data_IF_711483753502
#
_entry.id   IF_711483753502
#
_cell.length_a   1.000
_cell.length_b   1.000
_cell.length_c   1.000
_cell.angle_alpha   90.00
_cell.angle_beta   90.00
_cell.angle_gamma   90.00
#
_symmetry.space_group_name_H-M   'P 1'
#
loop_
_entity.id
_entity.type
_entity.pdbx_description
1 polymer ?
#
# COMPACT_ATOMS: atom_id res chain seq x y z
N UNK A 1 -24.04 17.57 13.07
CA UNK A 1 -22.71 17.03 13.73
C UNK A 1 -21.55 17.53 13.86
N UNK A 2 -20.83 18.56 14.31
CA UNK A 2 -19.72 19.22 14.30
C UNK A 2 -18.55 17.72 14.75
N UNK A 3 -17.99 17.05 13.94
CA UNK A 3 -16.46 16.19 14.51
C UNK A 3 -15.62 17.27 14.43
N UNK A 4 -15.46 17.19 16.01
CA UNK A 4 -14.18 17.95 16.82
C UNK A 4 -13.12 16.85 16.16
N UNK A 5 -11.95 17.43 15.19
CA UNK A 5 -11.07 16.79 14.74
C UNK A 5 -9.62 17.41 15.86
N UNK A 6 -10.04 16.60 16.91
CA UNK A 6 -8.55 16.82 18.02
C UNK A 6 -7.29 16.70 17.47
N UNK A 7 -6.99 17.36 17.21
CA UNK A 7 -5.33 17.21 16.83
C UNK A 7 -4.30 16.96 18.13
N UNK A 8 -2.87 16.29 18.05
CA UNK A 8 -2.63 16.63 19.52
C UNK A 8 -0.64 17.82 18.33
N UNK A 9 -0.65 18.29 19.12
CA UNK A 9 0.72 19.01 19.43
C UNK A 9 1.64 18.14 19.34
N UNK A 10 3.46 18.27 18.93
CA UNK A 10 4.56 17.42 19.14
C UNK A 10 4.73 17.31 20.33
N UNK A 11 4.51 18.42 21.49
CA UNK A 11 4.53 18.48 23.13
C UNK A 11 3.33 17.93 23.53
N UNK A 12 2.64 17.04 23.08
CA UNK A 12 0.84 16.14 23.33
C UNK A 12 -0.13 17.11 24.09
N UNK A 13 -0.01 18.60 23.47
CA UNK A 13 -1.23 19.25 24.00
C UNK A 13 -2.14 18.90 22.95
N UNK A 14 -3.52 19.14 23.55
CA UNK A 14 -4.39 19.21 22.23
C UNK A 14 -5.01 20.50 21.97
N UNK A 15 -4.73 20.38 20.71
CA UNK A 15 -5.16 21.54 19.95
C UNK A 15 -6.41 21.77 19.48
N UNK A 16 -7.03 22.73 19.39
CA UNK A 16 -8.69 22.61 19.30
C UNK A 16 -9.21 24.11 18.09
N UNK A 17 -7.80 25.20 17.82
CA UNK A 17 -8.13 26.27 16.98
C UNK A 17 -8.01 25.42 15.29
N UNK A 18 -8.77 25.91 14.66
CA UNK A 18 -8.73 25.44 13.03
C UNK A 18 -6.87 25.98 12.75
N UNK A 19 -6.43 26.96 12.98
CA UNK A 19 -5.46 27.57 12.43
C UNK A 19 -3.94 26.35 13.02
N UNK A 20 -4.04 26.23 13.93
CA UNK A 20 -3.47 25.64 15.17
C UNK A 20 -3.46 24.18 14.53
N UNK A 21 -4.79 23.57 14.41
CA UNK A 21 -4.38 22.39 13.65
C UNK A 21 -3.94 22.13 11.66
N UNK A 22 -4.27 23.25 11.03
CA UNK A 22 -3.63 23.43 10.22
C UNK A 22 -2.20 23.47 10.21
N UNK A 23 -1.53 24.25 10.85
CA UNK A 23 -0.16 24.42 11.10
C UNK A 23 0.36 23.05 11.58
N UNK A 24 0.09 22.70 12.33
CA UNK A 24 0.38 21.01 13.01
C UNK A 24 0.44 20.33 11.70
N UNK A 25 -0.35 20.17 11.03
CA UNK A 25 -0.48 19.16 10.04
C UNK A 25 0.31 19.98 9.04
N UNK A 26 0.29 20.66 8.72
CA UNK A 26 1.85 21.11 7.69
C UNK A 26 3.20 20.68 8.15
N UNK A 27 3.25 20.75 9.45
CA UNK A 27 4.56 20.53 9.80
C UNK A 27 4.43 19.20 9.97
N UNK A 28 3.74 18.52 10.52
CA UNK A 28 3.60 17.01 10.14
C UNK A 28 4.12 16.49 9.04
N UNK A 29 3.36 16.83 8.03
CA UNK A 29 3.58 16.57 6.61
C UNK A 29 4.67 17.23 6.36
N UNK A 30 4.95 18.21 6.44
CA UNK A 30 6.44 19.03 6.24
C UNK A 30 7.75 17.50 6.28
N UNK A 31 7.61 17.46 7.61
CA UNK A 31 8.95 16.07 8.51
C UNK A 31 8.33 14.95 8.04
N UNK A 32 7.49 14.28 7.74
CA UNK A 32 6.98 13.07 6.77
C UNK A 32 7.41 12.58 5.65
N UNK A 33 7.33 14.24 4.57
CA UNK A 33 7.30 13.91 3.42
C UNK A 33 8.60 14.53 2.78
N UNK A 34 9.85 15.17 3.65
CA UNK A 34 11.29 15.99 3.65
C UNK A 34 12.42 14.81 4.55
N UNK A 35 11.72 14.03 5.79
CA UNK A 35 12.87 13.01 5.77
C UNK A 35 13.46 11.87 5.37
N UNK A 36 14.73 12.24 4.16
CA UNK A 36 14.83 11.16 3.63
C UNK A 36 15.64 10.30 4.51
N UNK A 37 14.70 8.92 3.89
CA UNK A 37 15.44 7.92 4.99
C UNK A 37 16.32 7.55 4.30
N UNK A 38 17.39 6.87 5.45
CA UNK A 38 19.07 6.84 4.94
C UNK A 38 19.29 5.96 3.32
N UNK A 39 19.25 6.15 2.18
CA UNK A 39 18.99 5.72 0.91
C UNK A 39 20.40 4.78 0.80
N UNK A 40 20.98 3.27 0.82
CA UNK A 40 22.01 3.09 0.01
C UNK A 40 22.11 3.00 -0.78
N UNK A 41 23.94 3.98 -0.82
CA UNK A 41 24.16 4.43 -2.00
C UNK A 41 23.80 3.17 -3.64
N UNK A 42 23.36 3.10 -4.42
CA UNK A 42 22.66 2.51 -5.91
C UNK A 42 24.57 1.93 -5.64
N UNK A 43 24.83 1.52 -6.09
CA UNK A 43 26.01 0.62 -7.14
C UNK A 43 25.95 1.42 -8.19
N UNK A 44 26.29 2.63 -8.52
CA UNK A 44 26.06 2.63 -10.61
C UNK A 44 26.75 1.96 -11.05
N UNK A 45 25.80 1.01 -11.71
CA UNK A 45 26.48 0.06 -12.96
C UNK A 45 26.49 0.79 -13.87
N UNK A 46 28.16 0.95 -14.40
CA UNK A 46 28.68 2.02 -15.07
C UNK A 46 27.60 1.58 -16.93
N UNK A 47 27.36 3.15 -16.95
CA UNK A 47 26.96 3.28 -18.39
C UNK A 47 26.99 2.25 -19.63
N UNK A 48 25.95 1.55 -19.90
CA UNK A 48 26.63 0.46 -20.88
C UNK A 48 27.25 1.10 -22.54
N UNK A 49 28.22 2.08 -22.23
CA UNK A 49 28.34 2.69 -23.47
C UNK A 49 28.44 1.78 -24.65
N UNK A 50 28.04 1.40 -25.59
CA UNK A 50 28.00 0.95 -26.68
C UNK A 50 26.60 0.48 -27.41
N UNK A 51 26.56 -0.40 -28.34
CA UNK A 51 25.20 -0.47 -28.90
C UNK A 51 24.63 -1.77 -28.13
N UNK A 52 23.26 -1.38 -27.76
CA UNK A 52 22.41 -2.35 -27.03
C UNK A 52 22.45 -3.91 -27.08
N UNK A 53 23.71 -4.57 -26.52
CA UNK A 53 23.13 -6.14 -27.01
C UNK A 53 22.19 -6.94 -27.06
N UNK A 54 22.30 -7.50 -27.88
CA UNK A 54 20.74 -8.65 -28.32
C UNK A 54 20.27 -9.18 -27.09
N UNK A 55 19.32 -9.00 -26.43
CA UNK A 55 18.59 -9.77 -25.21
C UNK A 55 18.95 -10.76 -25.46
N UNK A 56 19.40 -11.46 -23.94
CA UNK A 56 20.12 -13.11 -23.80
C UNK A 56 18.87 -13.28 -23.41
N UNK A 57 18.70 -14.87 -23.32
CA UNK A 57 17.61 -15.68 -22.65
C UNK A 57 17.30 -15.35 -20.98
N UNK A 58 18.51 -15.75 -20.69
CA UNK A 58 19.12 -15.42 -19.02
C UNK A 58 18.67 -13.98 -18.39
N UNK A 59 18.58 -12.84 -19.10
CA UNK A 59 18.59 -11.50 -18.75
C UNK A 59 16.75 -11.18 -18.20
N UNK A 60 15.97 -11.59 -19.27
CA UNK A 60 14.45 -12.02 -18.74
C UNK A 60 14.20 -12.50 -17.92
N UNK A 61 15.24 -13.83 -17.37
CA UNK A 61 14.47 -14.42 -16.48
C UNK A 61 15.05 -14.26 -14.67
N UNK A 62 15.71 -12.97 -14.53
CA UNK A 62 16.54 -12.64 -13.63
C UNK A 62 15.38 -11.29 -12.90
N UNK A 63 14.91 -11.74 -11.69
CA UNK A 63 14.40 -10.07 -11.52
C UNK A 63 15.21 -9.95 -9.71
N UNK A 64 15.12 -8.39 -9.61
CA UNK A 64 16.37 -7.55 -8.76
C UNK A 64 15.22 -7.61 -7.59
N UNK A 65 15.31 -7.89 -6.04
CA UNK A 65 14.95 -8.08 -4.98
C UNK A 65 15.35 -6.72 -4.42
N UNK A 66 14.37 -5.81 -3.88
CA UNK A 66 14.69 -4.90 -2.86
C UNK A 66 13.81 -4.88 -1.62
N UNK A 67 14.31 -4.65 -0.27
CA UNK A 67 13.83 -4.53 0.73
C UNK A 67 12.89 -3.00 1.30
N UNK A 68 11.56 -3.27 0.91
CA UNK A 68 10.72 -1.80 1.47
C UNK A 68 10.47 -2.25 2.73
N UNK A 69 10.84 -0.87 3.92
CA UNK A 69 10.83 -0.83 4.85
C UNK A 69 9.04 -0.47 5.14
N UNK A 70 8.11 -1.13 6.17
CA UNK A 70 7.15 -1.16 6.48
C UNK A 70 6.61 -0.10 7.94
N UNK A 71 6.82 -0.08 9.01
CA UNK A 71 7.27 0.43 9.67
C UNK A 71 7.61 -0.09 11.33
N UNK A 72 8.34 0.55 12.52
CA UNK A 72 8.76 -0.39 13.68
C UNK A 72 10.05 -0.56 14.22
N UNK A 73 10.98 -1.24 14.36
CA UNK A 73 12.28 -1.54 14.83
C UNK A 73 13.07 -1.53 13.49
N UNK A 74 13.62 -0.86 13.07
CA UNK A 74 14.82 -0.96 11.77
C UNK A 74 15.39 -2.03 11.82
N UNK A 75 15.85 -2.45 12.57
CA UNK A 75 16.59 -3.88 13.01
C UNK A 75 16.07 -5.17 12.58
N UNK A 76 14.25 -5.10 12.75
CA UNK A 76 13.86 -6.33 12.69
C UNK A 76 13.74 -6.65 11.38
N UNK A 77 14.60 -7.66 10.67
CA UNK A 77 14.19 -8.59 9.57
C UNK A 77 13.36 -8.66 9.03
N UNK A 78 11.78 -8.70 9.77
CA UNK A 78 10.45 -9.04 9.53
C UNK A 78 9.67 -7.55 9.24
N UNK A 79 10.39 -6.76 9.23
CA UNK A 79 9.69 -4.83 9.21
C UNK A 79 9.51 -4.71 8.12
N UNK A 80 10.47 -5.63 7.00
CA UNK A 80 10.87 -5.48 5.48
C UNK A 80 9.80 -6.15 4.81
N UNK A 81 9.42 -5.25 3.92
CA UNK A 81 8.36 -6.13 2.50
C UNK A 81 9.04 -6.40 1.26
N UNK A 82 9.80 -7.83 0.61
CA UNK A 82 10.34 -8.17 0.17
C UNK A 82 9.65 -7.92 -1.04
N UNK A 83 10.39 -6.62 -2.26
CA UNK A 83 9.76 -6.33 -3.78
C UNK A 83 10.51 -6.67 -4.77
N UNK A 84 9.95 -8.05 -5.84
CA UNK A 84 10.75 -8.17 -7.02
C UNK A 84 10.60 -7.28 -8.09
N UNK A 85 11.58 -6.83 -8.38
CA UNK A 85 11.73 -5.72 -10.05
C UNK A 85 11.50 -6.09 -10.82
N UNK A 86 10.85 -6.48 -11.77
CA UNK A 86 10.62 -7.53 -13.09
C UNK A 86 10.79 -6.07 -14.27
N UNK A 87 11.71 -6.76 -15.23
CA UNK A 87 12.32 -6.36 -16.52
C UNK A 87 11.45 -5.58 -16.90
N UNK A 88 10.95 -4.72 -17.48
CA UNK A 88 10.12 -3.76 -18.26
C UNK A 88 9.27 -4.90 -19.21
N UNK A 89 10.22 -5.70 -20.09
CA UNK A 89 9.37 -6.75 -21.16
C UNK A 89 8.76 -7.68 -20.22
N UNK A 90 9.53 -8.24 -19.05
CA UNK A 90 8.58 -9.26 -18.59
C UNK A 90 7.02 -8.28 -17.51
N UNK A 91 7.10 -7.04 -17.59
CA UNK A 91 6.06 -6.58 -17.32
C UNK A 91 5.01 -6.20 -17.93
N UNK A 92 5.68 -5.93 -19.43
CA UNK A 92 4.55 -6.33 -20.34
C UNK A 92 3.88 -7.58 -20.78
N UNK A 93 4.59 -8.63 -20.31
CA UNK A 93 4.21 -10.09 -20.49
C UNK A 93 3.79 -10.39 -19.47
N UNK A 94 3.40 -9.89 -18.64
CA UNK A 94 3.05 -10.64 -17.22
C UNK A 94 1.82 -9.83 -17.44
N UNK A 95 0.77 -8.96 -18.05
CA UNK A 95 0.15 -7.74 -18.18
C UNK A 95 -0.69 -8.67 -19.65
N UNK A 96 0.27 -9.15 -20.44
CA UNK A 96 -0.66 -9.74 -21.47
C UNK A 96 -0.84 -11.09 -20.92
N UNK A 97 -0.37 -11.73 -19.74
CA UNK A 97 -0.94 -13.01 -19.34
C UNK A 97 -2.18 -12.64 -18.56
N UNK A 98 -1.88 -11.60 -17.89
CA UNK A 98 -2.84 -11.61 -16.63
C UNK A 98 -4.62 -10.88 -17.62
N UNK A 99 -3.98 -10.51 -18.60
CA UNK A 99 -5.28 -10.06 -18.98
C UNK A 99 -6.21 -10.83 -19.81
N UNK A 100 -5.65 -12.27 -20.47
CA UNK A 100 -6.53 -13.41 -20.98
C UNK A 100 -6.77 -14.29 -19.49
N UNK A 101 -6.26 -14.28 -18.54
CA UNK A 101 -6.83 -15.09 -17.05
C UNK A 101 -7.87 -14.64 -16.54
N UNK A 102 -7.81 -13.04 -16.52
CA UNK A 102 -8.53 -12.01 -15.52
C UNK A 102 -9.93 -12.54 -15.61
N UNK A 103 -10.71 -13.05 -16.55
CA UNK A 103 -11.76 -12.90 -16.78
C UNK A 103 -12.28 -14.58 -15.65
N UNK A 104 -11.39 -15.55 -16.19
CA UNK A 104 -11.60 -16.83 -15.41
C UNK A 104 -11.31 -16.61 -14.14
N UNK A 105 -10.20 -15.66 -13.36
CA UNK A 105 -10.07 -15.83 -12.30
C UNK A 105 -11.16 -14.91 -11.73
N UNK A 106 -11.58 -13.93 -12.38
CA UNK A 106 -12.65 -13.32 -11.75
C UNK A 106 -14.38 -14.23 -11.82
N UNK A 107 -14.37 -14.67 -12.49
CA UNK A 107 -15.59 -15.88 -12.41
C UNK A 107 -15.58 -16.78 -11.15
N UNK A 108 -14.19 -17.39 -10.50
CA UNK A 108 -13.77 -18.03 -9.87
C UNK A 108 -13.62 -17.65 -8.66
N UNK A 109 -13.96 -16.50 -8.58
CA UNK A 109 -13.71 -15.99 -6.93
C UNK A 109 -15.04 -15.83 -6.50
N UNK A 110 -14.71 -16.01 -4.89
CA UNK A 110 -16.01 -15.62 -4.17
C UNK A 110 -16.44 -14.40 -3.94
N UNK A 111 -17.73 -14.38 -3.78
CA UNK A 111 -18.32 -13.07 -3.95
C UNK A 111 -17.57 -11.88 -3.19
N UNK A 112 -17.27 -12.28 -1.97
CA UNK A 112 -16.99 -11.97 -0.91
C UNK A 112 -15.41 -11.26 -0.84
N UNK A 113 -14.93 -11.59 -2.13
CA UNK A 113 -13.52 -11.32 -2.40
C UNK A 113 -13.74 -9.94 -3.08
N UNK A 114 -12.80 -9.11 -2.77
CA UNK A 114 -13.71 -7.51 -2.95
C UNK A 114 -11.49 -7.12 -3.73
N UNK A 115 -10.97 -7.70 -2.65
CA UNK A 115 -9.46 -6.78 -3.08
C UNK A 115 -8.80 -7.41 -4.54
N UNK A 116 -8.29 -6.94 -5.05
CA UNK A 116 -7.46 -7.15 -6.61
C UNK A 116 -8.30 -7.47 -7.60
N UNK A 117 -9.74 -6.91 -7.65
CA UNK A 117 -10.75 -6.81 -8.37
C UNK A 117 -11.04 -5.80 -9.22
N UNK A 118 -11.50 -5.83 -10.46
CA UNK A 118 -11.84 -4.28 -11.16
C UNK A 118 -12.94 -4.10 -10.44
N UNK A 119 -13.13 -2.75 -10.26
CA UNK A 119 -14.67 -2.26 -10.09
C UNK A 119 -14.98 -2.44 -8.46
N UNK A 120 -14.56 -3.14 -7.69
CA UNK A 120 -14.26 -3.46 -6.25
C UNK A 120 -13.59 -2.18 -5.60
N UNK A 121 -14.12 -1.75 -4.25
CA UNK A 121 -13.35 -1.48 -3.16
C UNK A 121 -13.44 -1.31 -2.08
N UNK A 122 -12.34 -1.49 -0.84
CA UNK A 122 -12.73 -1.65 0.64
C UNK A 122 -13.14 -0.63 1.24
N UNK A 123 -13.79 0.21 0.82
CA UNK A 123 -14.62 1.57 1.00
C UNK A 123 -16.06 0.57 1.21
N UNK A 124 -16.39 0.11 -0.26
CA UNK A 124 -17.68 -0.64 0.29
C UNK A 124 -17.94 -1.72 1.30
N UNK A 125 -16.50 -2.63 1.59
CA UNK A 125 -16.37 -3.57 2.37
C UNK A 125 -16.95 -2.90 3.34
N UNK A 126 -15.76 -1.57 3.98
CA UNK A 126 -15.79 -0.97 5.05
C UNK A 126 -16.74 -0.31 5.55
N UNK A 127 -18.11 0.04 4.47
CA UNK A 127 -19.02 0.55 4.91
C UNK A 127 -20.46 -0.44 5.23
N UNK A 128 -20.61 -1.28 4.43
CA UNK A 128 -20.98 -2.50 4.92
C UNK A 128 -21.02 -3.24 6.28
N UNK A 129 -19.76 -3.67 6.87
CA UNK A 129 -18.84 -3.94 7.99
C UNK A 129 -19.61 -2.98 8.70
N UNK A 130 -19.45 -1.87 8.73
CA UNK A 130 -20.28 -0.71 9.67
C UNK A 130 -21.47 -0.78 9.92
N UNK A 131 -22.32 -0.89 8.56
CA UNK A 131 -23.85 -0.59 8.62
C UNK A 131 -24.15 -2.01 9.54
N UNK A 132 -23.46 -3.41 9.48
CA UNK A 132 -23.85 -4.66 10.10
C UNK A 132 -23.28 -4.14 11.53
N UNK A 133 -22.19 -3.74 11.58
CA UNK A 133 -22.46 -3.30 13.51
C UNK A 133 -23.12 -2.38 14.00
N UNK A 134 -24.16 -1.39 13.05
CA UNK A 134 -24.87 -0.50 13.67
C UNK A 134 -26.05 -1.28 13.75
N UNK A 135 -26.80 -1.82 12.57
CA UNK A 135 -27.74 -2.67 12.48
C UNK A 135 -27.77 -3.67 13.83
N UNK A 136 -26.97 -4.64 13.76
CA UNK A 136 -26.74 -5.36 14.84
C UNK A 136 -26.84 -4.74 16.63
N UNK A 137 -26.38 -3.57 16.69
CA UNK A 137 -26.37 -2.72 17.90
C UNK A 137 -27.79 -2.34 18.33
N UNK A 138 -28.31 -2.00 17.08
CA UNK A 138 -30.11 -1.52 17.98
C UNK A 138 -30.61 -2.31 17.66
N UNK A 139 -30.72 -4.04 16.89
CA UNK A 139 -31.73 -4.67 17.18
C UNK A 139 -30.72 -5.80 18.81
N UNK A 140 -30.11 -5.35 19.40
CA UNK A 140 -29.51 -5.71 20.61
C UNK A 140 -29.35 -7.10 19.81
N UNK A 141 -28.69 -7.51 18.82
CA UNK A 141 -28.00 -9.33 18.37
C UNK A 141 -26.83 -8.95 18.99
N UNK A 142 -26.24 -10.42 19.27
CA UNK A 142 -24.63 -10.79 19.16
C UNK A 142 -24.49 -10.78 18.08
N UNK A 143 -23.66 -9.93 17.53
CA UNK A 143 -22.42 -9.56 16.02
C UNK A 143 -21.31 -10.02 16.38
N UNK A 144 -20.69 -11.51 15.72
CA UNK A 144 -19.42 -11.88 15.95
C UNK A 144 -18.33 -11.46 14.72
N UNK A 145 -17.34 -10.67 14.41
CA UNK A 145 -17.25 -10.35 13.38
C UNK A 145 -15.54 -11.21 13.12
N UNK A 146 -15.03 -11.93 12.33
CA UNK A 146 -13.92 -12.77 11.93
C UNK A 146 -12.86 -12.15 10.74
N UNK A 147 -11.55 -12.04 12.00
CA UNK A 147 -10.96 -11.60 10.71
C UNK A 147 -9.78 -12.54 10.16
N UNK A 148 -9.89 -13.47 9.24
CA UNK A 148 -8.98 -14.25 8.60
C UNK A 148 -7.99 -13.83 7.71
#
# INVERSE_FOLDING_TARGET
MRVVKTVKSADGRVLRKPVEVRERWEEYFKELLNEEFPRREAEEEQPTEGPIPPWTQEEGKTSRAFLLYKREDVYGIGNYRPISLLSVVYKRFTRAILNRISRTLDEGQPREQEGFRRGFSTIEHIHTTTKLTEVSREYKLPLCVAFM
#
